data_IF_353872309763
#
_entry.id   IF_353872309763
#
_cell.length_a   1.000
_cell.length_b   1.000
_cell.length_c   1.000
_cell.angle_alpha   90.00
_cell.angle_beta   90.00
_cell.angle_gamma   90.00
#
_symmetry.space_group_name_H-M   'P 1'
#
loop_
_entity.id
_entity.type
_entity.pdbx_description
1 polymer ?
#
# COMPACT_ATOMS: atom_id res chain seq x y z
N UNK A 1 -18.70 -11.64 17.61
CA UNK A 1 -17.69 -11.11 18.29
C UNK A 1 -17.30 -12.07 19.30
N UNK A 2 -15.73 -12.93 19.52
CA UNK A 2 -15.49 -13.64 20.42
C UNK A 2 -15.13 -12.70 21.82
N UNK A 3 -16.15 -13.62 23.09
CA UNK A 3 -15.99 -12.50 24.01
C UNK A 3 -14.14 -12.70 24.47
N UNK A 4 -13.40 -11.76 24.49
CA UNK A 4 -12.22 -12.01 25.18
C UNK A 4 -11.92 -11.82 26.42
N UNK A 5 -13.18 -11.14 27.31
CA UNK A 5 -12.75 -11.64 28.70
C UNK A 5 -12.86 -13.05 28.80
N UNK A 6 -13.33 -13.83 28.54
CA UNK A 6 -13.47 -15.55 28.55
C UNK A 6 -12.15 -16.02 28.65
N UNK A 7 -11.00 -15.15 27.72
CA UNK A 7 -9.84 -16.01 28.05
C UNK A 7 -8.61 -14.88 28.26
N UNK A 8 -8.75 -13.57 28.69
CA UNK A 8 -7.95 -12.90 28.88
C UNK A 8 -8.53 -12.12 30.03
N UNK A 9 -7.56 -11.55 30.89
CA UNK A 9 -7.97 -10.96 32.86
C UNK A 9 -7.58 -9.70 32.30
N UNK A 10 -6.86 -9.03 31.23
CA UNK A 10 -6.72 -7.94 30.91
C UNK A 10 -6.39 -7.70 29.34
N UNK A 11 -7.09 -6.48 28.81
CA UNK A 11 -6.39 -6.36 27.19
C UNK A 11 -6.09 -4.68 27.11
N UNK A 12 -5.10 -4.79 26.84
CA UNK A 12 -4.14 -3.36 26.54
C UNK A 12 -3.89 -3.00 25.29
N UNK A 13 -4.53 -1.43 25.02
CA UNK A 13 -4.75 -1.41 23.05
C UNK A 13 -3.71 0.02 23.81
N UNK A 14 -2.17 -0.46 22.84
CA UNK A 14 -1.54 0.96 22.56
C UNK A 14 -0.82 1.25 21.15
N UNK A 15 -1.20 2.55 21.47
CA UNK A 15 -0.84 3.10 19.80
C UNK A 15 0.54 3.37 19.96
N UNK A 16 1.53 2.36 18.48
CA UNK A 16 2.54 1.68 18.38
C UNK A 16 3.25 3.20 17.29
N UNK A 17 2.73 4.01 16.92
CA UNK A 17 3.03 4.94 15.70
C UNK A 17 4.32 5.70 16.41
N UNK A 18 4.26 5.76 17.59
CA UNK A 18 5.84 6.43 17.79
C UNK A 18 6.45 6.11 19.09
N UNK A 19 8.08 6.15 19.22
CA UNK A 19 8.09 5.96 20.64
C UNK A 19 7.28 6.70 21.86
N UNK A 20 7.26 7.78 22.00
CA UNK A 20 6.33 8.70 22.50
C UNK A 20 5.04 8.46 23.06
N UNK A 21 4.38 7.44 21.86
CA UNK A 21 2.74 7.06 22.37
C UNK A 21 2.98 5.31 22.61
N UNK A 22 4.18 4.74 22.40
CA UNK A 22 4.22 3.69 23.05
C UNK A 22 4.56 3.79 24.77
N UNK A 23 5.17 4.86 24.78
CA UNK A 23 5.68 4.83 26.53
C UNK A 23 4.44 5.60 26.88
N UNK A 24 3.85 6.78 26.92
CA UNK A 24 2.24 6.99 26.69
C UNK A 24 1.38 5.99 27.21
N UNK A 25 1.23 5.02 26.28
CA UNK A 25 0.27 3.73 26.34
C UNK A 25 0.50 3.09 27.89
N UNK A 26 1.93 2.53 27.66
CA UNK A 26 2.55 1.72 28.83
C UNK A 26 2.46 2.74 30.34
N UNK A 27 2.40 3.75 30.69
CA UNK A 27 2.61 4.63 31.76
C UNK A 27 0.55 4.78 31.89
N UNK A 28 0.06 4.60 30.70
CA UNK A 28 -0.93 4.31 31.20
C UNK A 28 -1.51 3.52 32.23
N UNK A 29 -0.96 2.70 31.70
CA UNK A 29 -1.50 1.13 32.37
C UNK A 29 -0.92 0.62 33.87
N UNK A 30 0.47 1.46 33.75
CA UNK A 30 1.02 1.66 35.27
C UNK A 30 0.03 2.09 36.13
N UNK A 31 -0.48 2.94 35.72
CA UNK A 31 -1.36 4.01 36.28
C UNK A 31 -2.28 3.03 36.93
N UNK A 32 -3.47 2.69 35.74
CA UNK A 32 -4.40 2.16 35.97
C UNK A 32 -4.24 1.07 37.02
N UNK A 33 -3.04 0.33 37.04
CA UNK A 33 -2.63 -1.18 38.03
C UNK A 33 -2.20 -0.83 39.03
N UNK A 34 -1.82 0.78 39.66
CA UNK A 34 -1.48 1.01 40.83
C UNK A 34 -0.10 0.70 41.14
N UNK A 35 1.08 0.87 39.77
CA UNK A 35 2.23 -0.11 39.88
C UNK A 35 3.63 0.80 39.50
N UNK A 36 3.12 2.04 39.19
CA UNK A 36 3.66 3.38 39.27
C UNK A 36 3.22 4.61 37.84
N UNK A 37 4.15 4.93 37.20
CA UNK A 37 3.90 6.22 37.06
C UNK A 37 4.96 6.10 35.29
N UNK A 38 5.50 4.96 35.21
CA UNK A 38 6.67 5.18 33.37
C UNK A 38 6.37 3.75 33.13
N UNK A 39 6.98 3.56 31.42
CA UNK A 39 6.90 2.36 30.76
C UNK A 39 6.87 1.39 31.52
N UNK A 40 8.43 1.51 32.35
CA UNK A 40 9.11 0.00 33.07
C UNK A 40 8.33 -0.37 34.30
N UNK A 41 7.62 0.70 34.97
CA UNK A 41 6.61 0.02 35.28
C UNK A 41 5.59 -1.11 35.07
N UNK A 42 4.93 -0.64 34.06
CA UNK A 42 4.23 -1.27 33.70
C UNK A 42 4.57 -2.62 32.73
N UNK A 43 5.28 -2.61 32.13
CA UNK A 43 6.31 -3.80 31.52
C UNK A 43 6.76 -4.81 32.92
N UNK A 44 7.39 -3.97 33.98
CA UNK A 44 7.82 -4.88 35.49
C UNK A 44 6.32 -6.02 35.86
N UNK A 45 4.77 -4.68 35.92
CA UNK A 45 3.56 -5.28 36.50
C UNK A 45 2.64 -6.55 35.37
N UNK A 46 3.23 -6.03 34.41
CA UNK A 46 2.46 -7.19 33.35
C UNK A 46 3.68 -8.56 33.33
N UNK A 47 4.60 -8.46 33.50
CA UNK A 47 5.96 -9.83 33.62
C UNK A 47 5.33 -10.47 34.76
N UNK A 48 4.90 -9.66 35.45
CA UNK A 48 4.74 -10.78 37.11
C UNK A 48 3.19 -11.09 37.14
N UNK A 49 1.94 -10.54 36.16
CA UNK A 49 0.63 -10.96 36.28
C UNK A 49 0.90 -12.87 36.49
N UNK A 50 -0.19 -13.24 37.31
CA UNK A 50 -0.45 -14.73 37.14
C UNK A 50 -1.26 -15.30 36.03
N UNK A 51 -1.99 -13.97 35.38
CA UNK A 51 -3.37 -14.16 34.54
C UNK A 51 -2.86 -14.31 33.05
N UNK A 52 -3.32 -14.75 32.17
CA UNK A 52 -3.27 -14.54 31.14
C UNK A 52 -3.77 -12.90 30.53
N UNK A 53 -2.87 -12.36 29.67
CA UNK A 53 -3.23 -10.79 29.28
C UNK A 53 -3.14 -10.68 27.74
N UNK A 54 -3.52 -9.98 27.14
CA UNK A 54 -3.14 -9.38 25.90
C UNK A 54 -2.88 -7.84 25.72
N UNK A 55 -1.72 -7.35 25.60
CA UNK A 55 -1.39 -6.73 24.65
C UNK A 55 -1.32 -6.13 23.19
N UNK A 56 -2.27 -5.15 22.51
CA UNK A 56 -2.11 -4.82 21.14
C UNK A 56 -1.34 -3.73 20.94
N UNK A 57 -0.13 -4.39 20.42
CA UNK A 57 0.60 -2.88 19.11
C UNK A 57 -0.14 -2.58 18.13
N UNK A 58 -0.81 -1.14 18.04
CA UNK A 58 -1.67 -0.56 17.01
C UNK A 58 -1.13 0.28 16.15
N UNK A 59 -0.91 0.28 14.80
CA UNK A 59 0.13 0.84 14.21
C UNK A 59 1.43 0.86 13.90
N UNK A 60 2.14 -0.30 14.43
CA UNK A 60 3.84 0.22 14.44
C UNK A 60 4.32 -0.56 12.81
N UNK A 61 4.11 0.70 13.02
CA UNK A 61 4.64 0.92 11.21
C UNK A 61 6.02 1.44 11.10
N UNK A 62 6.98 2.05 12.05
CA UNK A 62 8.07 2.05 11.64
C UNK A 62 9.12 1.58 11.96
N UNK A 63 10.06 1.42 10.71
CA UNK A 63 10.96 0.79 10.87
C UNK A 63 11.91 0.85 11.81
N UNK A 64 12.33 1.85 12.58
CA UNK A 64 13.25 2.56 13.12
C UNK A 64 12.88 1.94 14.74
N UNK A 65 12.06 1.73 14.81
CA UNK A 65 11.10 1.08 16.39
C UNK A 65 11.86 0.36 16.21
N UNK A 66 12.53 0.18 16.96
CA UNK A 66 12.61 -1.46 17.73
C UNK A 66 12.11 -1.60 18.57
N UNK A 67 10.64 -2.19 18.34
CA UNK A 67 9.50 -2.61 19.12
C UNK A 67 9.14 -3.83 20.56
N UNK A 68 10.71 -4.86 20.36
CA UNK A 68 10.76 -5.99 21.06
C UNK A 68 11.33 -4.80 22.71
N UNK A 69 11.71 -3.64 22.51
CA UNK A 69 11.82 -3.36 23.66
C UNK A 69 11.01 -2.86 24.42
N UNK A 70 9.79 -2.59 24.22
CA UNK A 70 8.44 -2.87 24.80
C UNK A 70 7.89 -3.77 24.95
N UNK A 71 8.54 -5.28 25.01
CA UNK A 71 7.55 -6.49 25.35
C UNK A 71 8.26 -6.49 26.58
N UNK A 72 6.79 -7.14 27.71
CA UNK A 72 6.99 -7.83 28.93
C UNK A 72 8.14 -8.82 28.96
N UNK A 73 9.19 -8.77 29.86
CA UNK A 73 9.91 -9.75 29.49
C UNK A 73 9.57 -11.20 30.70
N UNK A 74 8.33 -11.92 30.01
CA UNK A 74 7.65 -13.04 30.65
C UNK A 74 7.79 -14.25 29.19
N UNK A 75 7.80 -15.06 29.96
CA UNK A 75 6.93 -16.37 29.17
C UNK A 75 5.14 -16.67 28.63
N UNK A 76 4.62 -15.50 29.41
CA UNK A 76 3.23 -16.11 29.63
C UNK A 76 2.30 -14.90 28.66
N UNK A 77 1.01 -14.79 28.59
CA UNK A 77 0.57 -13.59 27.91
C UNK A 77 0.50 -13.62 26.22
N UNK A 78 0.23 -12.59 25.51
CA UNK A 78 0.08 -12.54 24.27
C UNK A 78 0.02 -11.39 23.65
N UNK A 79 0.97 -11.36 22.39
CA UNK A 79 0.91 -9.64 21.75
C UNK A 79 0.64 -10.08 20.99
N UNK A 80 -0.16 -8.92 20.17
CA UNK A 80 -1.17 -8.79 18.99
C UNK A 80 -0.57 -7.38 18.66
N UNK A 81 0.44 -7.59 17.67
CA UNK A 81 1.34 -6.34 16.54
C UNK A 81 0.33 -5.79 15.15
N UNK A 82 -0.62 -4.81 14.87
CA UNK A 82 -0.56 -4.66 13.80
C UNK A 82 0.17 -3.80 13.04
N UNK A 83 0.62 -3.80 11.70
CA UNK A 83 1.52 -2.84 11.15
C UNK A 83 1.69 -3.46 9.54
N UNK A 84 1.69 -2.27 8.79
CA UNK A 84 2.40 -2.35 7.99
C UNK A 84 3.36 -2.67 7.06
N UNK A 85 4.20 -2.48 8.67
CA UNK A 85 5.93 -3.33 7.93
C UNK A 85 6.12 -4.63 8.16
N UNK A 86 5.97 -5.27 7.27
CA UNK A 86 6.25 -6.58 7.48
C UNK A 86 7.45 -7.24 8.06
N UNK A 87 8.27 -6.78 8.24
CA UNK A 87 9.88 -6.97 9.22
C UNK A 87 9.61 -7.32 10.47
N UNK A 88 8.16 -7.22 11.37
CA UNK A 88 7.82 -7.17 12.69
C UNK A 88 7.21 -8.88 12.82
N UNK A 89 7.49 -9.20 11.65
CA UNK A 89 6.96 -10.93 11.70
C UNK A 89 8.19 -11.75 12.19
N UNK A 90 9.44 -10.90 12.22
CA UNK A 90 10.76 -11.92 13.44
C UNK A 90 10.18 -12.33 14.38
N UNK A 91 8.96 -11.75 15.22
CA UNK A 91 8.69 -10.79 16.68
C UNK A 91 7.77 -11.78 16.96
N UNK A 92 6.70 -12.39 15.52
CA UNK A 92 5.61 -13.26 15.99
C UNK A 92 5.64 -14.66 16.04
N UNK A 93 4.78 -15.46 16.86
CA UNK A 93 4.91 -16.82 16.70
C UNK A 93 3.99 -17.63 15.25
N UNK A 94 3.11 -16.25 14.52
CA UNK A 94 2.18 -16.68 13.80
C UNK A 94 2.09 -15.28 13.12
N UNK A 95 1.73 -15.05 12.31
CA UNK A 95 1.11 -14.09 11.07
C UNK A 95 0.87 -14.11 10.04
N UNK A 96 -0.23 -12.95 9.53
CA UNK A 96 -0.87 -13.24 8.64
C UNK A 96 -1.41 -11.83 7.83
N UNK A 97 -0.77 -12.20 6.53
CA UNK A 97 -1.14 -10.80 5.73
C UNK A 97 -2.62 -10.66 5.43
N UNK A 98 -3.23 -8.97 5.72
CA UNK A 98 -4.59 -8.64 5.73
C UNK A 98 -5.11 -8.49 4.28
N UNK A 99 -5.82 -9.40 3.82
CA UNK A 99 -5.46 -9.02 1.94
C UNK A 99 -6.88 -8.08 1.40
N UNK A 100 -6.68 -7.74 0.38
CA UNK A 100 -8.36 -7.34 0.33
C UNK A 100 -9.07 -8.24 0.82
N UNK A 101 -10.59 -7.20 0.74
CA UNK A 101 -12.02 -7.93 1.36
C UNK A 101 -12.41 -8.85 -0.08
N UNK A 102 -13.39 -10.00 0.81
CA UNK A 102 -13.77 -10.98 -0.22
C UNK A 102 -15.34 -9.53 -0.82
N UNK A 103 -15.27 -10.59 -1.70
CA UNK A 103 -17.04 -9.66 -2.31
C UNK A 103 -18.14 -9.35 -1.94
N UNK A 104 -18.50 -10.61 -1.28
CA UNK A 104 -19.75 -10.51 -0.33
C UNK A 104 -19.46 -9.77 0.58
N UNK A 105 -18.15 -9.48 1.64
CA UNK A 105 -18.14 -8.98 2.61
C UNK A 105 -18.33 -7.18 1.98
N UNK A 106 -17.24 -7.09 1.20
CA UNK A 106 -17.23 -5.69 0.45
C UNK A 106 -18.83 -5.79 -0.13
N UNK A 107 -19.63 -6.01 -0.55
CA UNK A 107 -20.73 -5.98 -0.77
C UNK A 107 -21.61 -5.18 0.23
N UNK A 108 -21.27 -5.90 1.53
CA UNK A 108 -22.35 -5.85 2.92
C UNK A 108 -21.84 -4.46 3.29
N UNK A 109 -20.31 -4.39 3.21
CA UNK A 109 -19.61 -3.19 3.97
C UNK A 109 -20.50 -2.08 3.15
N UNK A 110 -20.24 -2.22 1.41
CA UNK A 110 -20.75 -0.73 1.24
C UNK A 110 -22.28 -0.57 1.53
N UNK A 111 -23.58 -1.25 1.31
CA UNK A 111 -24.99 -1.15 1.66
C UNK A 111 -24.86 -1.09 3.41
N UNK A 112 -24.25 -1.18 4.13
CA UNK A 112 -24.19 -0.75 5.58
C UNK A 112 -23.83 0.59 6.00
N UNK A 113 -22.84 0.79 5.59
CA UNK A 113 -22.36 2.30 5.33
C UNK A 113 -23.01 3.21 4.67
N UNK A 114 -23.84 2.78 3.36
CA UNK A 114 -24.68 3.68 2.44
C UNK A 114 -25.49 3.80 3.39
N UNK A 115 -26.32 2.86 4.50
CA UNK A 115 -27.78 2.43 5.43
C UNK A 115 -28.70 2.32 3.58
N UNK A 116 -28.34 1.44 3.41
CA UNK A 116 -29.21 0.71 2.25
C UNK A 116 -29.58 -0.88 2.55
N UNK A 117 -30.92 -1.42 2.21
CA UNK A 117 -31.29 -2.42 2.49
C UNK A 117 -30.62 -3.35 1.28
N UNK A 118 -30.34 -4.59 2.03
CA UNK A 118 -29.57 -5.64 1.23
C UNK A 118 -30.25 -6.37 0.48
N UNK A 119 -31.63 -5.59 -0.67
CA UNK A 119 -32.09 -6.19 -1.75
C UNK A 119 -31.11 -6.96 -2.96
N UNK A 120 -32.35 -8.19 -3.53
CA UNK A 120 -30.89 -8.14 -3.91
C UNK A 120 -30.32 -7.39 -5.73
N UNK A 121 -31.37 -6.76 -5.69
CA UNK A 121 -31.06 -5.42 -6.95
C UNK A 121 -30.02 -4.94 -6.48
N UNK A 122 -29.71 -4.10 -5.34
CA UNK A 122 -28.95 -3.39 -4.39
C UNK A 122 -28.01 -4.40 -4.25
N UNK A 123 -27.56 -5.17 -4.25
CA UNK A 123 -26.49 -6.47 -4.02
C UNK A 123 -25.84 -6.39 -5.45
N UNK A 124 -26.41 -6.13 -6.21
CA UNK A 124 -26.22 -6.37 -8.21
C UNK A 124 -25.33 -4.90 -8.05
N UNK A 125 -26.01 -4.13 -8.47
CA UNK A 125 -25.49 -2.52 -7.99
C UNK A 125 -24.24 -2.53 -7.30
N UNK A 126 -24.47 -2.37 -6.07
CA UNK A 126 -23.37 -2.67 -5.36
C UNK A 126 -22.13 -3.55 -5.44
N UNK A 127 -22.45 -4.70 -6.31
CA UNK A 127 -21.04 -5.54 -7.15
C UNK A 127 -20.04 -4.89 -7.66
N UNK A 128 -20.85 -3.81 -8.61
CA UNK A 128 -20.12 -3.32 -9.89
C UNK A 128 -19.36 -2.25 -9.36
N UNK A 129 -19.39 -1.55 -7.87
CA UNK A 129 -19.30 -0.73 -7.12
C UNK A 129 -17.83 -1.24 -6.73
N UNK A 130 -18.47 -2.06 -5.73
CA UNK A 130 -17.08 -2.46 -5.06
C UNK A 130 -16.08 -3.17 -5.86
N UNK A 131 -16.39 -3.53 -6.80
CA UNK A 131 -15.03 -4.21 -7.87
C UNK A 131 -14.44 -3.16 -8.79
N UNK A 132 -14.87 -1.49 -8.79
CA UNK A 132 -14.48 -0.26 -9.05
C UNK A 132 -13.64 0.16 -8.58
N UNK A 133 -13.93 0.25 -6.66
CA UNK A 133 -13.03 0.06 -5.86
C UNK A 133 -12.04 -0.71 -5.32
N UNK A 134 -11.81 -2.08 -6.05
CA UNK A 134 -10.77 -2.86 -6.00
C UNK A 134 -11.07 -3.42 -4.65
N UNK A 135 -12.30 -3.56 -4.15
CA UNK A 135 -12.73 -4.36 -3.02
C UNK A 135 -11.95 -3.79 -1.35
N UNK A 136 -11.58 -2.79 -1.71
CA UNK A 136 -10.38 -1.83 -0.57
C UNK A 136 -11.71 -1.20 0.26
N UNK A 137 -11.19 -1.82 1.60
CA UNK A 137 -12.55 -1.54 2.37
C UNK A 137 -12.59 0.12 3.08
N UNK A 138 -11.46 1.17 2.88
CA UNK A 138 -11.65 2.09 2.92
C UNK A 138 -12.28 2.75 2.26
N UNK A 139 -11.72 2.60 0.65
CA UNK A 139 -12.67 3.42 -0.52
C UNK A 139 -13.89 3.02 -0.13
N UNK A 140 -14.45 1.56 0.39
CA UNK A 140 -15.83 1.32 0.29
C UNK A 140 -16.65 1.84 1.05
N UNK A 141 -16.02 2.32 2.37
CA UNK A 141 -16.82 3.30 3.46
C UNK A 141 -17.20 4.65 3.30
N UNK A 142 -15.71 5.29 2.29
CA UNK A 142 -16.05 6.40 1.71
C UNK A 142 -16.88 6.42 0.50
N UNK A 143 -17.38 5.50 -0.12
CA UNK A 143 -18.29 5.22 -1.50
C UNK A 143 -19.79 5.26 -0.33
N UNK A 144 -20.07 4.25 0.41
CA UNK A 144 -21.16 4.13 1.21
C UNK A 144 -21.41 5.48 2.12
N UNK A 145 -20.52 6.17 2.43
CA UNK A 145 -21.10 7.84 3.14
C UNK A 145 -21.29 8.66 2.06
N UNK A 146 -20.43 8.23 1.25
CA UNK A 146 -21.58 9.15 0.15
C UNK A 146 -22.67 9.30 -0.68
N UNK A 147 -22.84 8.24 -0.81
CA UNK A 147 -24.47 7.05 -1.53
C UNK A 147 -25.12 7.73 -0.13
N UNK A 148 -24.52 7.56 0.89
CA UNK A 148 -26.07 7.67 2.32
C UNK A 148 -26.20 9.36 2.40
N UNK A 149 -25.53 9.92 1.70
CA UNK A 149 -25.84 11.17 1.73
C UNK A 149 -26.33 11.86 0.36
N UNK A 150 -25.84 11.77 -0.74
CA UNK A 150 -26.31 11.64 -1.83
C UNK A 150 -27.82 10.79 -2.27
N UNK A 151 -28.13 9.62 -1.53
CA UNK A 151 -28.95 8.55 -2.14
C UNK A 151 -28.80 8.15 -3.62
N UNK A 152 -27.50 8.09 -4.26
CA UNK A 152 -27.02 8.04 -5.60
C UNK A 152 -26.39 6.61 -5.43
N UNK A 153 -26.84 5.58 -5.43
CA UNK A 153 -26.38 4.05 -5.28
C UNK A 153 -25.79 4.01 -6.97
N UNK A 154 -27.42 3.72 -7.63
CA UNK A 154 -27.02 3.76 -9.39
C UNK A 154 -26.42 4.71 -9.82
N UNK A 155 -26.17 5.86 -9.51
CA UNK A 155 -25.62 6.68 -10.16
C UNK A 155 -24.03 6.42 -9.45
N UNK A 156 -23.28 5.92 -8.86
CA UNK A 156 -22.33 6.32 -7.61
C UNK A 156 -21.19 6.31 -8.68
N UNK A 157 -21.26 4.96 -9.63
CA UNK A 157 -20.24 5.10 -11.09
C UNK A 157 -20.06 6.15 -11.73
N UNK A 158 -21.05 6.92 -12.46
CA UNK A 158 -21.01 7.80 -12.78
C UNK A 158 -20.60 9.19 -11.95
N UNK A 159 -20.61 9.19 -10.84
CA UNK A 159 -19.96 10.61 -10.38
C UNK A 159 -18.34 10.22 -10.17
N UNK A 160 -18.25 8.94 -9.92
CA UNK A 160 -16.74 8.72 -9.20
C UNK A 160 -15.99 8.56 -10.66
N UNK A 161 -16.38 7.73 -11.90
CA UNK A 161 -15.61 8.30 -13.18
C UNK A 161 -15.40 9.71 -13.51
N UNK A 162 -16.10 10.77 -13.70
CA UNK A 162 -15.74 11.78 -13.76
C UNK A 162 -15.41 12.76 -12.20
N UNK A 163 -15.28 12.04 -10.91
CA UNK A 163 -14.99 13.20 -10.09
C UNK A 163 -13.77 12.29 -9.19
N UNK A 164 -13.29 11.09 -9.62
CA UNK A 164 -12.95 10.19 -8.75
C UNK A 164 -11.80 10.82 -7.63
N UNK A 165 -10.81 11.57 -8.18
CA UNK A 165 -9.70 12.58 -7.39
C UNK A 165 -10.54 13.27 -5.94
N UNK A 166 -11.61 14.37 -6.37
CA UNK A 166 -12.13 14.56 -5.36
C UNK A 166 -13.07 13.94 -4.42
N UNK A 167 -13.77 12.29 -5.10
CA UNK A 167 -14.18 11.57 -4.21
C UNK A 167 -13.05 10.96 -3.19
N UNK A 168 -11.99 10.77 -3.40
CA UNK A 168 -11.05 9.98 -2.87
C UNK A 168 -10.31 10.75 -1.49
N UNK A 169 -10.49 12.10 -2.30
CA UNK A 169 -9.53 12.95 -1.58
C UNK A 169 -10.05 13.89 -0.55
N UNK A 170 -11.88 14.42 -0.72
CA UNK A 170 -12.30 15.59 0.32
C UNK A 170 -13.47 14.87 1.07
N UNK A 171 -13.65 13.19 1.08
CA UNK A 171 -15.00 12.66 1.61
C UNK A 171 -14.10 11.68 2.61
N UNK A 172 -14.11 11.92 3.93
CA UNK A 172 -13.73 11.31 4.48
C UNK A 172 -14.58 10.44 4.83
N UNK A 173 -14.37 8.81 5.11
CA UNK A 173 -15.12 7.56 5.80
C UNK A 173 -15.82 8.49 6.76
N UNK A 174 -17.03 7.76 7.13
CA UNK A 174 -17.66 7.90 8.41
C UNK A 174 -17.86 6.73 8.77
N UNK A 175 -16.75 6.49 9.69
CA UNK A 175 -16.75 5.49 10.64
C UNK A 175 -16.87 5.69 12.00
N UNK A 176 -16.95 4.61 12.23
CA UNK A 176 -17.16 4.90 14.20
C UNK A 176 -16.34 5.25 14.88
N UNK A 177 -15.19 5.39 14.68
CA UNK A 177 -14.30 5.92 15.73
C UNK A 177 -13.59 7.36 15.23
N UNK A 178 -14.50 8.05 14.71
CA UNK A 178 -14.10 9.69 13.95
C UNK A 178 -12.62 9.07 12.64
N UNK A 179 -12.71 8.25 12.49
CA UNK A 179 -11.40 8.05 11.25
C UNK A 179 -11.68 9.19 9.93
N UNK A 180 -11.24 10.32 10.46
CA UNK A 180 -11.38 11.53 9.30
C UNK A 180 -10.47 11.54 8.49
N UNK A 181 -9.77 10.62 8.04
CA UNK A 181 -8.60 10.43 6.38
C UNK A 181 -9.43 10.31 6.07
N UNK A 182 -9.13 10.72 4.77
CA UNK A 182 -9.47 10.05 3.16
C UNK A 182 -8.58 9.11 2.53
N UNK A 183 -9.35 7.99 1.88
CA UNK A 183 -8.21 6.91 1.16
C UNK A 183 -6.79 7.72 -0.05
N UNK A 184 -6.98 8.69 0.07
CA UNK A 184 -6.06 9.43 -1.11
C UNK A 184 -5.20 10.34 0.33
N UNK A 185 -5.70 10.73 1.61
CA UNK A 185 -5.35 11.57 2.64
C UNK A 185 -3.83 10.49 3.25
N UNK A 186 -4.49 9.16 3.53
CA UNK A 186 -4.10 8.21 4.05
C UNK A 186 -2.19 7.80 2.98
N UNK A 187 -2.69 7.69 1.48
CA UNK A 187 -1.41 7.19 1.03
C UNK A 187 -0.32 8.48 0.96
N UNK A 188 -1.07 9.57 0.49
CA UNK A 188 -0.06 10.97 1.05
C UNK A 188 0.86 10.98 1.79
N UNK A 189 0.12 10.49 3.14
CA UNK A 189 1.35 10.58 4.69
C UNK A 189 2.08 9.87 4.12
N UNK A 190 1.78 8.01 4.06
CA UNK A 190 2.94 7.35 3.51
C UNK A 190 4.08 7.73 2.51
N UNK A 191 3.21 8.48 1.80
CA UNK A 191 4.16 9.06 0.73
C UNK A 191 5.22 10.14 1.20
N UNK A 192 5.17 10.99 1.65
CA UNK A 192 5.73 12.06 2.42
C UNK A 192 6.89 11.63 3.17
N UNK A 193 6.67 10.31 3.58
CA UNK A 193 7.68 9.57 4.42
C UNK A 193 9.16 8.70 3.42
N UNK A 194 8.48 9.34 1.91
CA UNK A 194 9.55 8.63 1.01
C UNK A 194 10.41 9.05 0.77
N UNK A 195 11.77 8.62 0.74
CA UNK A 195 12.92 8.76 0.13
C UNK A 195 13.00 9.06 -1.77
N UNK A 196 12.94 10.55 -1.57
CA UNK A 196 13.04 10.94 -3.50
C UNK A 196 12.95 10.13 -4.03
N UNK A 197 13.77 9.10 -4.01
CA UNK A 197 14.66 8.11 -5.42
C UNK A 197 12.88 6.99 -5.50
N UNK A 198 12.58 6.55 -4.09
CA UNK A 198 11.11 6.02 -4.05
C UNK A 198 10.16 6.19 -4.26
N UNK A 199 10.30 7.89 -4.26
CA UNK A 199 8.69 8.73 -4.38
C UNK A 199 8.71 8.69 -6.24
N UNK A 200 10.09 8.90 -6.58
CA UNK A 200 9.99 9.21 -8.10
C UNK A 200 9.87 7.45 -8.90
N UNK A 201 10.54 6.54 -8.19
CA UNK A 201 10.19 4.78 -8.59
C UNK A 201 8.48 5.02 -8.56
N UNK A 202 8.14 5.03 -7.63
CA UNK A 202 6.67 4.45 -7.93
C UNK A 202 5.93 5.49 -8.60
N UNK A 203 6.09 6.61 -8.81
CA UNK A 203 5.62 7.58 -9.79
C UNK A 203 5.68 7.07 -11.40
N UNK A 204 6.91 6.63 -11.30
CA UNK A 204 7.67 5.88 -12.75
C UNK A 204 6.78 4.81 -13.05
N UNK A 205 6.84 3.91 -12.10
CA UNK A 205 5.67 2.32 -12.14
C UNK A 205 4.38 2.62 -12.45
N UNK A 206 3.81 3.60 -11.96
CA UNK A 206 2.16 4.40 -12.04
C UNK A 206 1.84 3.99 -13.83
N UNK A 207 3.27 4.25 -14.31
CA UNK A 207 2.79 4.51 -16.26
C UNK A 207 3.37 2.88 -16.24
N UNK A 208 3.50 2.25 -15.79
CA UNK A 208 3.70 0.44 -15.85
C UNK A 208 2.29 -0.11 -15.63
N UNK A 209 2.13 -1.19 -16.64
CA UNK A 209 0.99 -2.32 -15.82
C UNK A 209 1.20 -2.30 -14.36
N UNK A 210 0.09 -2.13 -13.61
CA UNK A 210 0.04 -2.41 -12.30
C UNK A 210 0.47 -4.11 -11.20
N UNK A 211 0.61 -5.08 -12.37
CA UNK A 211 1.25 -6.12 -11.82
C UNK A 211 2.25 -6.77 -12.90
N UNK A 212 3.00 -7.35 -11.83
CA UNK A 212 3.84 -8.11 -12.40
C UNK A 212 5.48 -7.27 -12.99
N UNK A 213 5.35 -6.21 -12.22
CA UNK A 213 6.94 -5.34 -12.88
C UNK A 213 7.80 -5.90 -11.82
N UNK A 214 8.81 -6.07 -12.70
CA UNK A 214 10.14 -6.55 -12.63
C UNK A 214 11.55 -5.63 -12.74
N UNK A 215 12.79 -5.76 -11.92
CA UNK A 215 13.41 -5.40 -11.82
C UNK A 215 14.44 -4.96 -13.30
N UNK A 216 14.06 -6.56 -14.18
CA UNK A 216 15.08 -6.79 -15.03
C UNK A 216 14.30 -5.35 -16.50
N UNK A 217 12.75 -5.02 -16.22
CA UNK A 217 12.50 -3.61 -16.98
C UNK A 217 13.79 -2.31 -16.99
N UNK A 218 13.66 -2.42 -15.74
CA UNK A 218 14.36 -1.16 -15.46
C UNK A 218 16.15 -1.28 -16.36
N UNK A 219 16.77 -2.18 -15.28
CA UNK A 219 18.14 -2.67 -15.79
C UNK A 219 18.33 -2.98 -17.19
N UNK A 220 17.20 -3.22 -18.08
CA UNK A 220 17.08 -3.36 -19.67
C UNK A 220 17.24 -1.92 -20.35
N UNK A 221 16.03 -0.97 -19.41
CA UNK A 221 16.01 0.13 -20.11
C UNK A 221 17.44 1.31 -20.39
N UNK A 222 18.47 0.90 -18.82
CA UNK A 222 20.03 1.46 -19.52
C UNK A 222 20.58 0.62 -20.30
N UNK A 223 20.32 -0.48 -20.98
CA UNK A 223 21.23 -1.16 -22.06
C UNK A 223 20.75 -0.67 -23.37
N UNK A 224 19.86 0.08 -23.12
CA UNK A 224 19.40 0.47 -24.82
C UNK A 224 19.09 1.53 -25.81
N UNK A 225 19.94 1.94 -26.76
CA UNK A 225 20.07 3.01 -27.32
C UNK A 225 18.43 3.08 -28.14
N UNK A 226 17.96 4.09 -27.96
CA UNK A 226 16.97 4.70 -28.28
C UNK A 226 17.22 4.77 -30.03
N UNK A 227 16.37 4.69 -30.86
CA UNK A 227 16.71 5.14 -32.18
C UNK A 227 17.02 6.40 -32.59
N UNK A 228 17.20 7.23 -33.75
CA UNK A 228 17.56 8.57 -34.00
C UNK A 228 16.05 9.34 -34.05
N UNK A 229 15.08 8.62 -34.08
CA UNK A 229 13.79 9.25 -34.77
C UNK A 229 12.70 8.90 -32.93
N UNK A 230 13.96 8.32 -32.01
CA UNK A 230 13.53 7.99 -30.68
C UNK A 230 13.34 9.47 -30.14
N UNK A 231 12.91 9.26 -28.75
CA UNK A 231 12.51 10.75 -27.79
C UNK A 231 14.20 11.24 -27.72
N UNK A 232 14.02 12.85 -27.65
CA UNK A 232 15.30 13.23 -26.96
C UNK A 232 15.61 13.18 -25.86
N UNK A 233 16.92 13.35 -25.48
CA UNK A 233 18.09 13.30 -24.64
C UNK A 233 17.02 13.84 -23.26
N UNK A 234 16.57 15.15 -23.60
CA UNK A 234 15.87 15.85 -23.13
C UNK A 234 14.67 15.64 -22.34
N UNK A 235 13.81 14.67 -23.01
CA UNK A 235 12.52 14.60 -23.04
C UNK A 235 12.59 13.11 -21.47
N UNK A 236 14.06 12.30 -21.62
CA UNK A 236 13.87 11.50 -21.04
C UNK A 236 15.12 11.80 -19.87
N UNK A 237 15.43 12.84 -19.71
CA UNK A 237 16.10 13.27 -18.46
C UNK A 237 15.68 12.65 -16.77
N UNK A 238 14.39 12.81 -16.41
CA UNK A 238 13.88 12.29 -15.41
C UNK A 238 13.88 10.88 -14.80
N UNK A 239 13.11 9.86 -16.16
CA UNK A 239 13.72 8.81 -15.81
C UNK A 239 14.96 8.16 -16.15
N UNK A 240 15.85 8.60 -16.93
CA UNK A 240 17.18 8.57 -16.68
C UNK A 240 18.09 8.63 -15.27
N UNK A 241 17.45 9.75 -14.90
CA UNK A 241 17.90 10.14 -13.42
C UNK A 241 17.89 9.14 -12.30
N UNK A 242 16.23 8.84 -12.58
CA UNK A 242 16.30 7.74 -11.62
C UNK A 242 17.00 6.05 -12.15
N UNK A 243 17.21 6.21 -13.02
CA UNK A 243 17.61 4.79 -13.54
C UNK A 243 19.45 4.95 -13.33
N UNK A 244 19.94 5.71 -13.12
CA UNK A 244 21.25 6.47 -12.78
C UNK A 244 21.88 5.98 -11.08
N UNK A 245 20.31 6.25 -10.23
CA UNK A 245 20.53 5.98 -8.83
C UNK A 245 20.87 4.95 -8.82
N UNK A 246 20.25 3.33 -9.60
CA UNK A 246 20.79 1.90 -9.31
C UNK A 246 21.93 1.71 -10.41
N UNK A 247 22.40 2.64 -10.77
CA UNK A 247 23.97 2.54 -11.32
C UNK A 247 25.40 2.78 -10.66
N UNK A 248 26.19 1.89 -10.78
CA UNK A 248 27.71 1.95 -9.94
C UNK A 248 28.16 2.84 -10.68
N UNK A 249 29.48 3.43 -10.16
CA UNK A 249 30.43 4.63 -10.79
C UNK A 249 30.95 3.66 -12.39
N UNK A 250 30.68 2.28 -12.00
CA UNK A 250 31.15 1.78 -13.73
C UNK A 250 30.22 1.29 -14.61
N UNK A 251 28.83 1.79 -14.31
CA UNK A 251 27.57 1.99 -15.08
C UNK A 251 27.45 0.67 -14.72
N UNK A 252 27.64 -0.07 -14.35
CA UNK A 252 27.12 -1.30 -13.81
C UNK A 252 25.70 -1.02 -13.03
N UNK A 253 24.80 -2.11 -13.29
CA UNK A 253 23.89 -1.71 -12.13
C UNK A 253 23.72 -3.05 -10.93
N UNK A 254 23.30 -1.85 -9.91
CA UNK A 254 23.35 -2.51 -8.61
C UNK A 254 21.80 -2.92 -8.04
N UNK A 255 21.80 -3.87 -8.04
CA UNK A 255 20.21 -4.74 -7.80
C UNK A 255 20.19 -4.46 -6.23
N UNK A 256 21.08 -4.27 -5.21
CA UNK A 256 21.40 -3.45 -4.01
C UNK A 256 20.37 -3.15 -3.46
N UNK A 257 20.84 -1.82 -4.41
CA UNK A 257 19.87 -0.23 -4.36
C UNK A 257 18.74 -0.39 -4.65
N UNK A 258 18.29 -0.95 -6.06
CA UNK A 258 17.27 -1.26 -6.28
C UNK A 258 16.34 -2.00 -5.51
N UNK A 259 16.97 -3.20 -4.65
CA UNK A 259 15.81 -3.87 -3.65
C UNK A 259 15.86 -3.13 -2.17
N UNK A 260 16.62 -2.07 -2.15
CA UNK A 260 16.34 -1.19 -0.83
C UNK A 260 15.29 -0.54 -0.79
N UNK A 261 15.25 0.25 -2.38
CA UNK A 261 13.85 1.22 -2.71
C UNK A 261 12.92 0.23 -2.23
N UNK A 262 12.68 -0.92 -3.13
CA UNK A 262 11.18 -2.06 -3.11
C UNK A 262 11.17 -2.38 -1.44
N UNK A 263 11.78 -2.32 -0.76
CA UNK A 263 11.64 -2.51 0.55
C UNK A 263 11.18 -1.68 1.17
N UNK A 264 11.78 -0.04 0.88
CA UNK A 264 11.19 0.99 1.60
C UNK A 264 9.52 1.15 1.07
N UNK A 265 9.32 1.11 -0.44
CA UNK A 265 7.90 0.80 -0.89
C UNK A 265 6.82 -0.26 0.14
N UNK A 266 7.59 -0.83 -0.13
CA UNK A 266 6.91 -2.13 1.08
C UNK A 266 6.35 -1.68 2.46
N UNK A 267 7.46 -1.29 2.93
CA UNK A 267 7.57 -1.14 4.12
C UNK A 267 6.33 -0.12 4.55
N UNK A 268 5.83 1.13 3.35
CA UNK A 268 4.73 1.67 3.80
C UNK A 268 3.54 1.10 3.08
N UNK A 269 3.89 -0.09 2.54
CA UNK A 269 2.32 -0.63 2.12
C UNK A 269 1.46 -0.34 0.58
N UNK A 270 2.98 0.21 -0.16
CA UNK A 270 2.38 1.10 -1.36
C UNK A 270 2.42 0.00 -2.44
N UNK A 271 3.71 -1.14 -2.48
CA UNK A 271 3.70 -2.27 -3.40
C UNK A 271 3.69 -3.59 -2.50
N UNK A 272 3.34 -4.43 -2.57
CA UNK A 272 3.69 -5.84 -2.88
C UNK A 272 4.29 -6.38 -3.43
N UNK A 273 5.18 -7.29 -2.98
CA UNK A 273 6.20 -8.22 -3.85
C UNK A 273 5.92 -9.29 -3.27
N UNK A 274 6.11 -10.62 -4.46
CA UNK A 274 5.99 -11.79 -5.03
C UNK A 274 7.52 -12.47 -4.64
N UNK A 275 7.99 -12.74 -4.01
CA UNK A 275 9.41 -13.59 -3.78
C UNK A 275 9.37 -14.47 -4.82
N UNK A 276 8.56 -15.11 -4.98
CA UNK A 276 8.80 -16.29 -5.73
C UNK A 276 8.89 -15.97 -7.45
N UNK A 277 8.55 -14.69 -8.00
CA UNK A 277 8.89 -14.03 -9.03
C UNK A 277 9.74 -13.59 -9.09
N UNK A 278 9.86 -13.14 -8.11
CA UNK A 278 10.68 -11.29 -7.94
C UNK A 278 10.13 -10.14 -8.90
N UNK A 279 8.86 -10.32 -8.50
CA UNK A 279 8.01 -9.08 -9.18
C UNK A 279 7.06 -8.30 -8.09
N UNK A 280 6.91 -7.27 -8.53
CA UNK A 280 6.02 -5.95 -7.69
C UNK A 280 5.07 -6.14 -8.62
N UNK A 281 4.24 -5.53 -7.30
CA UNK A 281 2.87 -4.95 -8.02
C UNK A 281 2.11 -3.77 -7.17
N UNK A 282 1.48 -2.89 -7.75
CA UNK A 282 0.86 -1.89 -7.05
C UNK A 282 -0.71 -1.79 -6.69
N UNK A 283 -1.32 -1.85 -5.71
CA UNK A 283 -2.53 -1.87 -5.51
C UNK A 283 -3.41 -0.80 -6.73
N UNK A 284 -4.55 -1.57 -7.56
CA UNK A 284 -4.80 -0.28 -8.73
C UNK A 284 -5.56 0.93 -8.15
N UNK A 285 -5.64 1.63 -7.03
CA UNK A 285 -6.16 2.44 -6.44
C UNK A 285 -5.19 3.32 -6.00
N UNK A 286 -4.04 2.29 -5.64
CA UNK A 286 -2.48 3.16 -5.17
C UNK A 286 -2.14 3.65 -6.38
N UNK A 287 -2.04 2.76 -7.31
CA UNK A 287 -1.74 3.11 -8.89
C UNK A 287 -1.94 4.16 -9.66
N UNK A 288 -3.05 3.95 -10.00
CA UNK A 288 -4.23 5.78 -10.31
C UNK A 288 -3.79 6.65 -9.44
N UNK A 289 -3.77 6.67 -8.01
CA UNK A 289 -3.21 7.56 -7.16
C UNK A 289 -2.12 8.24 -7.60
N UNK A 290 -0.81 7.55 -7.36
CA UNK A 290 0.75 7.80 -7.81
C UNK A 290 0.42 8.39 -8.49
N UNK A 291 -0.26 8.23 -10.22
CA UNK A 291 -0.42 9.21 -11.59
C UNK A 291 -1.18 10.76 -11.45
N UNK A 292 -1.85 10.08 -9.98
CA UNK A 292 -2.55 11.63 -10.44
C UNK A 292 -1.89 12.79 -9.24
N UNK A 293 -0.51 12.14 -8.53
CA UNK A 293 0.13 13.45 -7.83
C UNK A 293 1.01 13.71 -8.67
N UNK A 294 1.09 13.22 -10.01
CA UNK A 294 1.77 14.45 -11.27
C UNK A 294 1.13 15.49 -11.89
N UNK A 295 0.96 16.24 -11.23
CA UNK A 295 0.34 17.39 -11.53
C UNK A 295 1.02 17.88 -13.51
N UNK A 296 2.56 18.38 -13.80
CA UNK A 296 2.68 18.41 -14.34
C UNK A 296 2.77 17.46 -15.64
N UNK A 297 2.23 17.42 -16.71
CA UNK A 297 1.79 17.31 -18.01
C UNK A 297 3.01 16.45 -18.61
N UNK A 298 4.52 17.52 -18.79
CA UNK A 298 5.74 17.23 -19.08
C UNK A 298 6.68 16.51 -18.46
N UNK A 299 6.22 16.46 -17.23
CA UNK A 299 6.79 14.83 -16.14
C UNK A 299 6.04 13.61 -16.71
N UNK A 300 4.60 13.33 -16.70
CA UNK A 300 3.95 12.68 -17.11
C UNK A 300 4.48 11.98 -18.72
N UNK A 301 4.58 13.33 -19.32
CA UNK A 301 5.03 12.94 -20.66
C UNK A 301 6.22 12.29 -20.83
N UNK A 302 7.40 12.51 -20.11
CA UNK A 302 8.51 11.45 -19.75
C UNK A 302 8.65 10.91 -19.63
N UNK A 303 7.36 10.42 -18.53
CA UNK A 303 7.61 8.87 -17.65
C UNK A 303 6.92 8.23 -19.02
N UNK A 304 6.07 8.12 -19.60
CA UNK A 304 5.55 7.46 -20.60
C UNK A 304 6.22 7.24 -21.37
N UNK A 305 6.79 8.23 -22.11
CA UNK A 305 7.52 7.81 -23.40
C UNK A 305 9.11 7.43 -22.57
N UNK A 306 9.60 7.15 -22.07
CA UNK A 306 10.32 6.02 -20.51
C UNK A 306 10.06 5.04 -20.75
N UNK A 307 8.68 4.51 -20.12
CA UNK A 307 8.27 3.31 -20.44
C UNK A 307 8.02 2.53 -21.58
N UNK A 308 7.27 3.65 -22.56
CA UNK A 308 7.73 2.72 -24.21
C UNK A 308 9.46 2.59 -24.90
N UNK A 309 10.31 3.22 -23.95
CA UNK A 309 11.25 2.99 -24.42
C UNK A 309 12.13 1.39 -23.63
N UNK A 310 11.81 1.58 -22.47
CA UNK A 310 11.70 0.06 -21.65
C UNK A 310 11.23 -0.46 -21.95
N UNK A 311 10.01 -0.72 -22.59
CA UNK A 311 9.03 -2.24 -23.14
C UNK A 311 9.54 -2.60 -24.46
N UNK A 312 9.83 -1.73 -25.20
CA UNK A 312 10.88 -1.73 -26.50
C UNK A 312 11.67 -2.31 -26.30
N UNK A 313 12.81 -1.99 -25.28
CA UNK A 313 14.02 -3.07 -25.17
C UNK A 313 13.22 -4.23 -24.43
N UNK A 314 12.87 -4.40 -23.72
CA UNK A 314 12.75 -5.73 -23.07
C UNK A 314 11.64 -6.64 -24.69
N UNK A 315 11.20 -5.86 -25.69
CA UNK A 315 10.79 -6.85 -26.12
C UNK A 315 12.21 -7.49 -27.26
N UNK A 316 12.70 -6.20 -27.89
CA UNK A 316 14.01 -6.54 -28.94
C UNK A 316 15.13 -7.68 -27.80
N UNK A 317 15.26 -7.36 -26.79
CA UNK A 317 15.81 -8.60 -25.73
C UNK A 317 15.38 -9.62 -25.48
N UNK A 318 14.34 -9.74 -25.19
CA UNK A 318 13.60 -11.14 -25.50
C UNK A 318 13.61 -11.51 -27.32
N UNK A 319 13.27 -10.93 -27.94
CA UNK A 319 13.41 -11.58 -29.43
C UNK A 319 14.63 -11.57 -29.67
N UNK A 320 15.97 -11.11 -29.37
CA UNK A 320 17.49 -12.63 -29.33
C UNK A 320 17.18 -13.62 -28.75
N UNK A 321 16.67 -13.45 -27.77
CA UNK A 321 16.34 -15.26 -27.11
C UNK A 321 14.71 -15.96 -27.87
N UNK A 322 14.27 -15.36 -28.40
CA UNK A 322 13.37 -16.26 -29.47
C UNK A 322 13.85 -17.00 -30.46
N UNK A 323 15.15 -16.67 -30.71
CA UNK A 323 15.66 -17.64 -31.63
C UNK A 323 16.07 -19.41 -31.17
N UNK A 324 15.94 -19.32 -29.34
CA UNK A 324 16.12 -20.26 -28.81
C UNK A 324 15.36 -20.54 -27.52
N UNK A 325 13.88 -19.91 -27.71
CA UNK A 325 13.10 -20.65 -26.86
C UNK A 325 11.55 -20.35 -27.54
N UNK A 326 11.03 -21.76 -27.74
CA UNK A 326 9.36 -21.17 -27.86
C UNK A 326 8.67 -21.77 -26.85
N UNK A 327 8.09 -20.81 -25.80
CA UNK A 327 7.11 -20.72 -25.14
C UNK A 327 6.62 -19.85 -24.41
N UNK A 328 5.97 -19.05 -24.70
CA UNK A 328 4.71 -18.33 -23.56
C UNK A 328 4.29 -16.78 -24.11
N UNK A 329 2.96 -16.47 -23.90
CA UNK A 329 1.87 -15.32 -24.33
C UNK A 329 2.18 -14.22 -23.60
N UNK A 330 2.37 -13.07 -24.17
CA UNK A 330 2.27 -12.32 -23.79
C UNK A 330 1.56 -11.22 -24.62
N UNK A 331 0.32 -11.10 -23.90
CA UNK A 331 -0.81 -9.79 -24.72
C UNK A 331 -0.70 -8.52 -24.15
N UNK A 332 -0.50 -7.60 -25.03
CA UNK A 332 -0.79 -6.13 -24.77
C UNK A 332 -2.01 -5.53 -25.56
N UNK A 333 -3.13 -5.10 -24.89
CA UNK A 333 -3.79 -4.05 -25.78
C UNK A 333 -3.66 -2.96 -26.26
N UNK A 334 -3.74 -2.69 -27.36
CA UNK A 334 -3.55 -1.80 -28.61
C UNK A 334 -4.74 -1.03 -28.03
N UNK A 335 -4.25 0.36 -27.57
CA UNK A 335 -5.30 1.48 -27.81
C UNK A 335 -5.00 2.14 -28.99
N UNK A 336 -5.82 1.69 -29.61
CA UNK A 336 -6.04 2.36 -30.81
C UNK A 336 -6.57 4.15 -30.70
N UNK A 337 -5.28 5.21 -31.01
CA UNK A 337 -5.86 6.23 -31.18
C UNK A 337 -6.59 6.76 -32.55
N UNK A 338 -7.84 7.38 -32.12
CA UNK A 338 -8.14 7.80 -33.12
C UNK A 338 -8.54 9.17 -33.45
N UNK A 339 -7.42 9.66 -34.27
CA UNK A 339 -7.67 10.65 -35.04
C UNK A 339 -8.54 11.54 -35.07
N UNK A 340 -8.51 12.93 -34.36
CA UNK A 340 -9.55 14.27 -34.89
C UNK A 340 -8.59 14.79 -35.78
#
# INVERSE_FOLDING_TARGET
MCDLSARFSDVFFIDASTPETIAIGLMNIAVSKDSGSNAQDALRWISRAAEEWLIVFDNADDPKINLHNYFPRCKHGNILITSRNPGLAVHAGAHTAVSDMEETDSVELLLKSAAIDSTQQNREVAREIVKELCYFPLAITQAGAFISKSRALDSYLVYYSANRVRLLSEMPAQTHDDYGLTVYTTWKISFKELTPPAATLLQLCSFLHHQGISEKIFSNALMYTFPADGPSKEELQGPLEILSHFTETTGAWDSLRFMDLIHELIGYSLISFAPVTKMFSIHPLVHKWSQSTLTDQRVSHSYMVAIAGMSFAAIQVTQGVWLACSCLPIWIPYYRVTQL
#
